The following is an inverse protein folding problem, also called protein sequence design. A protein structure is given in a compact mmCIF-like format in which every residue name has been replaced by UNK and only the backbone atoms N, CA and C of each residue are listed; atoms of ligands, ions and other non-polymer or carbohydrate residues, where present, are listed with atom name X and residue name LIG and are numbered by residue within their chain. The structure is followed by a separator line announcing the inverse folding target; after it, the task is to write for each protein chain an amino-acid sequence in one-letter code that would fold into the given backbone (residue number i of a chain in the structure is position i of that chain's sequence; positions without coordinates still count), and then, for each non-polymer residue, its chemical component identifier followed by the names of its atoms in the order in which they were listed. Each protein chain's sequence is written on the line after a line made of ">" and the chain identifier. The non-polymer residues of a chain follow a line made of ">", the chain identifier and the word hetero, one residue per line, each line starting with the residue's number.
data_IF_877442649979
#
_entry.id   IF_877442649979
#
_cell.length_a   1.000
_cell.length_b   1.000
_cell.length_c   1.000
_cell.angle_alpha   90.00
_cell.angle_beta   90.00
_cell.angle_gamma   90.00
#
_symmetry.space_group_name_H-M   'P 1'
#
loop_
_entity.id
_entity.type
_entity.pdbx_description
1 polymer ?
#
# COMPACT_ATOMS: atom_id res chain seq x y z
N UNK A 1 15.31 2.35 -6.10
CA UNK A 1 15.45 3.29 -7.49
C UNK A 1 14.24 3.41 -8.33
N UNK A 2 13.45 2.55 -8.29
CA UNK A 2 12.34 3.16 -9.31
C UNK A 2 10.90 3.23 -8.16
N UNK A 3 11.22 2.31 -7.23
CA UNK A 3 10.13 2.92 -5.99
C UNK A 3 10.05 4.47 -5.78
N UNK A 4 11.39 4.98 -6.38
CA UNK A 4 11.38 6.67 -5.92
C UNK A 4 10.72 7.33 -6.80
N UNK A 5 10.92 6.59 -7.68
CA UNK A 5 9.91 7.42 -9.47
C UNK A 5 8.86 8.03 -8.97
N UNK A 6 8.77 9.53 -9.53
CA UNK A 6 8.07 10.68 -9.53
C UNK A 6 6.41 9.37 -10.00
N UNK A 7 6.13 8.51 -10.70
CA UNK A 7 4.83 7.81 -10.89
C UNK A 7 4.72 6.57 -9.97
N UNK A 8 6.21 6.19 -9.51
CA UNK A 8 5.65 5.08 -7.85
C UNK A 8 4.90 6.28 -7.02
N UNK A 9 5.41 7.11 -6.59
CA UNK A 9 5.15 8.35 -5.47
C UNK A 9 3.68 8.64 -5.67
N UNK A 10 3.38 8.95 -6.83
CA UNK A 10 2.30 8.99 -7.13
C UNK A 10 1.12 8.01 -6.95
N UNK A 11 1.39 6.56 -7.31
CA UNK A 11 0.97 5.49 -7.29
C UNK A 11 0.71 5.47 -5.83
N UNK A 12 1.79 5.65 -5.38
CA UNK A 12 1.09 5.25 -3.38
C UNK A 12 0.41 6.52 -2.42
N UNK A 13 0.59 7.41 -3.13
CA UNK A 13 -0.44 8.86 -2.27
C UNK A 13 -1.81 8.27 -3.13
N UNK A 14 -2.13 7.82 -4.32
CA UNK A 14 -3.48 7.43 -4.96
C UNK A 14 -4.14 5.98 -3.88
N UNK A 15 -3.17 5.36 -3.56
CA UNK A 15 -3.62 3.80 -2.76
C UNK A 15 -3.68 4.09 -1.42
N UNK A 16 -2.85 4.91 -1.02
CA UNK A 16 -3.04 5.67 0.72
C UNK A 16 -4.52 6.11 0.67
N UNK A 17 -4.96 7.28 -0.29
CA UNK A 17 -6.32 7.50 -0.80
C UNK A 17 -7.45 7.09 -0.65
N UNK A 18 -7.07 6.08 -1.36
CA UNK A 18 -8.50 5.11 -1.62
C UNK A 18 -8.07 4.19 -0.51
N UNK A 19 -7.53 3.59 0.26
CA UNK A 19 -7.27 3.12 1.49
C UNK A 19 -7.54 4.05 2.81
N UNK A 20 -7.95 5.25 2.55
CA UNK A 20 -7.85 6.04 4.05
C UNK A 20 -8.86 5.64 4.54
N UNK A 21 -10.49 5.61 3.92
CA UNK A 21 -11.84 5.68 4.24
C UNK A 21 -11.88 4.59 5.19
N UNK A 22 -10.96 2.99 4.60
CA UNK A 22 -11.24 1.78 5.17
C UNK A 22 -10.13 1.65 6.66
N UNK A 23 -8.95 2.28 6.51
CA UNK A 23 -8.44 2.32 7.53
C UNK A 23 -9.21 3.40 9.20
N UNK A 24 -9.58 4.30 8.90
CA UNK A 24 -10.61 5.21 9.57
C UNK A 24 -11.81 4.08 10.22
N UNK A 25 -12.68 3.25 9.01
CA UNK A 25 -13.35 2.55 9.69
C UNK A 25 -12.90 1.33 10.72
N UNK A 26 -12.07 0.73 10.57
CA UNK A 26 -11.13 -0.31 11.30
C UNK A 26 -10.70 0.59 12.83
N UNK A 27 -10.21 1.42 12.47
CA UNK A 27 -9.69 2.48 13.39
C UNK A 27 -10.84 2.77 14.68
N UNK A 28 -12.00 3.52 13.70
CA UNK A 28 -13.38 3.24 14.77
C UNK A 28 -13.56 2.17 15.35
N UNK A 29 -14.19 0.94 14.75
CA UNK A 29 -13.97 0.02 15.33
C UNK A 29 -13.28 -0.55 16.51
N UNK A 30 -11.63 -0.54 16.56
CA UNK A 30 -11.10 -0.95 17.26
C UNK A 30 -10.99 -0.01 18.73
N UNK A 31 -11.62 1.42 18.33
CA UNK A 31 -12.01 2.21 19.51
C UNK A 31 -13.26 1.75 20.32
N UNK A 32 -13.84 1.46 19.52
CA UNK A 32 -15.06 0.95 20.05
C UNK A 32 -15.55 -0.63 20.99
N UNK A 33 -14.51 -1.15 20.32
CA UNK A 33 -13.87 -2.67 21.38
C UNK A 33 -13.30 -2.20 22.48
N UNK A 34 -12.59 -1.22 22.12
CA UNK A 34 -11.69 -0.56 23.55
C UNK A 34 -12.13 -0.05 24.49
N UNK A 35 -13.64 0.88 23.92
CA UNK A 35 -14.62 1.47 24.96
C UNK A 35 -15.58 0.66 25.65
N UNK A 36 -15.79 -0.91 25.04
CA UNK A 36 -16.77 -1.57 25.51
C UNK A 36 -15.98 -2.42 26.53
N UNK A 37 -14.81 -2.86 26.50
CA UNK A 37 -13.77 -3.88 27.18
C UNK A 37 -13.61 -2.91 28.62
N UNK A 38 -13.42 -1.29 28.60
CA UNK A 38 -12.97 -0.64 29.43
C UNK A 38 -14.48 -0.88 30.19
N UNK A 39 -15.72 -0.40 29.55
CA UNK A 39 -16.85 -0.76 30.65
C UNK A 39 -16.99 -1.49 31.20
N UNK A 40 -16.88 -3.36 30.06
CA UNK A 40 -16.70 -4.23 31.40
C UNK A 40 -15.91 -4.45 32.32
N UNK A 41 -14.91 -3.92 32.59
CA UNK A 41 -13.83 -4.20 33.29
C UNK A 41 -14.22 -3.29 34.73
N UNK A 42 -14.59 -1.80 34.15
CA UNK A 42 -15.37 -0.73 35.01
C UNK A 42 -16.38 -1.45 36.16
N UNK A 43 -17.54 -1.99 34.76
CA UNK A 43 -19.26 -1.89 35.34
C UNK A 43 -19.59 -3.35 35.60
N UNK A 44 -18.47 -4.16 35.08
CA UNK A 44 -19.09 -5.52 35.19
C UNK A 44 -19.53 -6.37 36.55
N UNK A 45 -19.06 -5.91 37.29
CA UNK A 45 -19.40 -6.08 38.71
C UNK A 45 -20.79 -5.48 38.93
N UNK A 46 -21.31 -4.47 38.17
CA UNK A 46 -22.84 -3.79 38.24
C UNK A 46 -23.76 -3.98 37.39
N UNK A 47 -22.87 -4.85 36.31
CA UNK A 47 -23.91 -5.45 35.52
C UNK A 47 -25.07 -5.87 36.00
N UNK A 48 -25.92 -7.04 35.16
CA UNK A 48 -26.84 -8.36 35.05
C UNK A 48 -26.12 -9.12 34.38
N UNK A 49 -25.93 -10.38 35.11
CA UNK A 49 -25.43 -11.64 34.36
C UNK A 49 -25.79 -11.23 32.56
N UNK A 50 -27.02 -10.86 32.83
CA UNK A 50 -27.53 -11.32 31.74
C UNK A 50 -27.21 -10.26 30.38
N UNK A 51 -26.87 -8.74 31.10
CA UNK A 51 -26.06 -7.94 30.40
C UNK A 51 -24.44 -8.15 29.78
N UNK A 52 -24.16 -8.52 30.71
CA UNK A 52 -22.82 -8.64 31.33
C UNK A 52 -22.51 -9.61 30.37
N UNK A 53 -22.66 -10.82 30.13
CA UNK A 53 -23.00 -12.32 29.13
C UNK A 53 -22.87 -11.80 27.39
N UNK A 54 -23.99 -10.58 27.04
CA UNK A 54 -24.66 -9.94 25.82
C UNK A 54 -23.07 -9.04 25.51
N UNK A 55 -22.43 -8.35 26.52
CA UNK A 55 -21.83 -7.55 25.95
C UNK A 55 -20.26 -7.81 25.61
N UNK A 56 -20.01 -9.40 26.61
CA UNK A 56 -18.92 -9.98 26.52
C UNK A 56 -19.03 -10.78 24.79
N UNK A 57 -19.95 -10.96 24.58
CA UNK A 57 -20.74 -11.78 23.44
C UNK A 57 -20.31 -10.79 22.07
N UNK A 58 -20.85 -9.54 22.23
CA UNK A 58 -20.77 -8.30 21.10
C UNK A 58 -18.95 -8.27 21.44
N UNK A 59 -18.35 -7.80 22.39
CA UNK A 59 -16.97 -7.64 22.21
C UNK A 59 -16.31 -8.63 21.40
N UNK A 60 -16.47 -10.27 21.51
CA UNK A 60 -16.01 -11.41 20.90
C UNK A 60 -16.18 -10.86 19.56
N UNK A 61 -17.27 -10.71 19.09
CA UNK A 61 -18.14 -10.51 17.63
C UNK A 61 -16.90 -9.00 16.99
N UNK A 62 -16.93 -8.48 17.43
CA UNK A 62 -16.44 -7.09 17.27
C UNK A 62 -14.55 -7.38 16.90
N UNK A 63 -14.26 -7.86 17.99
CA UNK A 63 -13.11 -8.17 18.06
C UNK A 63 -12.59 -9.35 16.67
N UNK A 64 -13.63 -10.32 16.53
CA UNK A 64 -13.52 -11.27 15.14
C UNK A 64 -13.37 -10.35 13.72
N UNK A 65 -14.14 -9.74 13.84
CA UNK A 65 -15.00 -8.32 12.58
C UNK A 65 -13.55 -7.63 11.97
N UNK A 66 -12.77 -7.01 13.31
CA UNK A 66 -11.48 -6.49 13.33
C UNK A 66 -10.50 -6.85 12.90
N UNK A 67 -10.35 -8.26 13.40
CA UNK A 67 -9.29 -8.82 12.84
C UNK A 67 -9.43 -9.66 11.17
N UNK A 68 -10.64 -9.96 10.58
CA UNK A 68 -10.68 -10.28 9.54
C UNK A 68 -10.75 -8.64 8.33
N UNK A 69 -11.39 -7.55 9.15
CA UNK A 69 -11.31 -6.42 8.23
C UNK A 69 -9.17 -6.39 7.84
N UNK A 70 -9.15 -6.58 8.84
CA UNK A 70 -7.65 -5.90 9.16
C UNK A 70 -6.80 -7.26 8.17
N UNK A 71 -7.12 -7.87 7.98
CA UNK A 71 -6.66 -8.99 7.21
C UNK A 71 -6.74 -9.05 5.45
N UNK A 72 -8.33 -8.69 5.20
CA UNK A 72 -8.59 -8.29 4.25
C UNK A 72 -7.75 -6.99 3.55
N UNK A 73 -7.69 -5.91 4.70
CA UNK A 73 -7.51 -4.45 4.36
C UNK A 73 -6.02 -4.57 3.62
N UNK A 74 -5.37 -5.63 4.11
CA UNK A 74 -3.68 -6.15 4.64
C UNK A 74 -3.26 -6.26 3.12
N UNK A 75 -4.32 -7.72 2.97
CA UNK A 75 -4.42 -8.78 1.07
C UNK A 75 -4.56 -7.29 0.21
N UNK A 76 -5.56 -6.68 0.40
CA UNK A 76 -6.26 -5.91 -0.83
C UNK A 76 -4.91 -4.51 -0.89
N UNK A 77 -4.27 -4.24 0.50
CA UNK A 77 -3.50 -3.15 0.19
C UNK A 77 -2.60 -3.51 -0.59
N UNK A 78 -1.60 -5.14 0.06
CA UNK A 78 -0.56 -5.94 -1.11
C UNK A 78 -0.86 -6.04 -2.21
N UNK A 79 -1.96 -6.29 -2.54
CA UNK A 79 -2.90 -6.99 -3.85
C UNK A 79 -2.72 -4.94 -4.77
N UNK A 80 -3.06 -4.36 -4.63
CA UNK A 80 -2.91 -2.86 -5.08
C UNK A 80 -1.55 -2.32 -5.56
N UNK A 81 -0.72 -2.45 -4.44
CA UNK A 81 0.47 -2.35 -4.84
C UNK A 81 1.23 -3.17 -5.48
N UNK A 82 0.87 -4.51 -5.28
CA UNK A 82 1.84 -4.78 -6.60
C UNK A 82 1.15 -4.47 -8.00
N UNK A 83 -0.19 -4.52 -8.21
CA UNK A 83 -0.22 -4.14 -9.34
C UNK A 83 0.08 -2.83 -9.68
N UNK A 84 0.45 -1.79 -8.65
CA UNK A 84 0.72 -0.77 -9.57
C UNK A 84 2.17 -0.40 -10.12
N UNK A 85 3.05 -1.18 -8.78
CA UNK A 85 4.03 -1.68 -9.07
C UNK A 85 4.45 -2.85 -10.25
N UNK A 86 3.42 -3.17 -11.15
CA UNK A 86 3.46 -4.16 -12.28
C UNK A 86 3.68 -2.88 -13.20
N UNK A 87 2.73 -1.82 -12.98
CA UNK A 87 2.74 -0.90 -14.23
C UNK A 87 3.93 -0.13 -14.24
N UNK A 88 4.52 0.04 -12.98
CA UNK A 88 5.82 1.26 -12.89
C UNK A 88 6.63 0.30 -13.94
N UNK A 89 6.70 -0.76 -13.34
CA UNK A 89 7.90 -1.42 -14.04
C UNK A 89 7.66 -1.86 -15.79
N UNK A 90 6.77 -1.86 -16.22
CA UNK A 90 6.10 -2.34 -17.39
C UNK A 90 6.06 -0.90 -18.31
N UNK A 91 6.15 0.24 -17.67
CA UNK A 91 6.46 1.66 -18.16
C UNK A 91 8.10 1.30 -18.56
N UNK A 92 8.64 1.25 -17.02
CA UNK A 92 10.08 1.22 -17.00
C UNK A 92 10.66 0.50 -18.24
N UNK A 93 10.20 -0.76 -18.78
CA UNK A 93 10.93 -2.16 -19.51
C UNK A 93 10.84 -0.77 -20.95
N UNK A 94 9.68 -0.16 -21.12
CA UNK A 94 9.59 0.35 -22.61
C UNK A 94 10.12 1.98 -22.44
N UNK A 95 10.50 2.19 -21.74
CA UNK A 95 11.14 3.55 -21.92
C UNK A 95 12.51 3.01 -21.54
N UNK A 96 13.07 2.06 -21.18
CA UNK A 96 14.58 1.30 -21.50
C UNK A 96 14.92 0.52 -22.63
N UNK A 97 13.35 0.23 -24.05
CA UNK A 97 13.44 -0.15 -24.87
C UNK A 97 14.28 1.21 -25.78
N UNK A 98 13.30 2.22 -25.62
CA UNK A 98 13.36 3.90 -26.11
C UNK A 98 14.60 4.26 -26.12
N UNK A 99 15.04 4.32 -25.12
CA UNK A 99 16.75 4.40 -24.66
C UNK A 99 17.51 3.82 -25.29
N UNK A 100 17.40 2.53 -25.66
CA UNK A 100 18.10 1.30 -25.83
C UNK A 100 18.12 1.83 -27.40
N UNK A 101 17.41 1.62 -28.10
CA UNK A 101 17.36 1.86 -29.99
C UNK A 101 17.32 3.82 -29.87
N UNK A 102 17.34 4.46 -29.65
CA UNK A 102 17.55 5.53 -29.26
C UNK A 102 19.27 5.80 -29.31
N UNK A 103 19.98 4.82 -28.61
CA UNK A 103 21.53 5.59 -27.76
C UNK A 103 22.23 4.11 -28.53
N UNK A 104 21.48 3.00 -29.40
CA UNK A 104 21.75 2.33 -30.05
C UNK A 104 22.98 1.11 -28.68
N UNK A 105 22.31 1.48 -27.93
CA UNK A 105 22.56 0.00 -26.42
C UNK A 105 22.57 -1.15 -27.50
N UNK A 106 23.70 -2.25 -27.27
CA UNK A 106 23.75 -3.56 -27.45
C UNK A 106 22.92 -4.59 -26.35
N UNK A 107 23.26 -4.09 -25.13
CA UNK A 107 22.91 -4.70 -24.24
C UNK A 107 22.62 -3.34 -22.94
N UNK A 108 21.56 -3.94 -22.03
CA UNK A 108 21.45 -3.07 -20.59
C UNK A 108 21.38 -4.78 -19.44
N UNK A 109 22.15 -3.77 -18.65
CA UNK A 109 22.68 -5.21 -17.05
C UNK A 109 21.67 -4.03 -15.97
N UNK A 110 20.90 -4.81 -15.33
CA UNK A 110 20.12 -4.38 -14.41
C UNK A 110 20.61 -4.80 -12.69
N UNK A 111 21.35 -6.15 -13.13
CA UNK A 111 22.24 -6.52 -11.35
C UNK A 111 23.33 -6.24 -11.29
N UNK A 112 24.08 -5.54 -11.41
CA UNK A 112 26.04 -4.92 -11.85
C UNK A 112 26.07 -4.96 -10.48
N UNK A 113 27.31 -5.54 -9.38
CA UNK A 113 27.26 -5.56 -8.20
C UNK A 113 28.14 -4.24 -8.04
N UNK A 114 29.31 -3.75 -9.58
CA UNK A 114 29.51 -2.52 -9.56
C UNK A 114 29.71 -1.88 -11.12
N UNK A 115 29.15 -0.20 -10.84
CA UNK A 115 29.24 -0.12 -12.18
C UNK A 115 29.70 1.35 -12.07
N UNK A 116 30.62 2.09 -13.31
CA UNK A 116 30.57 2.93 -13.71
C UNK A 116 29.47 4.14 -13.98
N UNK A 117 29.24 5.17 -12.73
CA UNK A 117 28.44 5.97 -13.40
C UNK A 117 28.55 6.85 -14.87
N UNK A 118 29.60 6.57 -15.44
CA UNK A 118 29.23 6.85 -16.80
C UNK A 118 28.53 6.09 -17.55
N UNK A 119 28.21 4.90 -17.33
CA UNK A 119 27.48 4.60 -18.07
C UNK A 119 26.20 3.72 -17.87
N UNK A 120 26.39 4.66 -16.22
CA UNK A 120 24.68 4.17 -15.89
C UNK A 120 23.59 4.88 -16.10
N UNK A 121 22.98 5.02 -16.87
CA UNK A 121 21.11 5.46 -17.83
C UNK A 121 19.79 5.24 -16.60
N UNK A 122 20.31 5.14 -15.00
CA UNK A 122 19.23 5.06 -14.69
C UNK A 122 18.62 6.13 -14.31
N UNK A 123 19.10 7.23 -14.23
CA UNK A 123 18.77 8.80 -14.05
C UNK A 123 18.04 9.21 -15.36
N UNK A 124 18.96 8.50 -16.45
CA UNK A 124 17.65 8.99 -17.71
C UNK A 124 16.71 8.28 -17.89
N UNK A 125 16.12 7.14 -17.36
CA UNK A 125 15.22 6.42 -17.67
C UNK A 125 14.58 6.92 -16.73
N UNK A 126 15.04 6.91 -15.48
CA UNK A 126 13.75 7.67 -14.41
C UNK A 126 13.10 9.15 -14.66
N UNK A 127 13.86 10.01 -15.57
CA UNK A 127 13.46 11.09 -16.62
C UNK A 127 12.29 11.09 -17.07
N UNK A 128 12.51 9.78 -18.18
CA UNK A 128 12.01 9.67 -19.30
C UNK A 128 10.66 9.13 -18.58
N UNK A 129 10.38 8.17 -17.51
CA UNK A 129 9.51 7.30 -16.93
C UNK A 129 8.38 8.53 -16.62
N UNK A 130 9.16 9.78 -16.14
CA UNK A 130 8.50 10.96 -15.47
C UNK A 130 7.70 12.03 -16.80
N UNK A 131 8.05 11.95 -17.45
CA UNK A 131 7.94 12.65 -18.86
C UNK A 131 6.59 11.86 -19.89
N UNK A 132 6.67 10.66 -19.36
CA UNK A 132 5.72 9.86 -20.63
C UNK A 132 4.22 10.03 -20.09
N UNK A 133 4.26 10.69 -18.68
CA UNK A 133 2.94 10.92 -17.78
C UNK A 133 2.19 12.73 -18.95
N UNK A 134 3.40 13.22 -19.24
CA UNK A 134 3.14 14.26 -19.53
C UNK A 134 2.22 14.13 -21.43
N UNK A 135 2.69 13.00 -21.82
CA UNK A 135 1.95 12.87 -23.49
C UNK A 135 0.49 11.93 -23.25
N UNK A 136 0.24 11.46 -22.35
CA UNK A 136 -1.05 10.49 -22.07
C UNK A 136 -2.25 11.42 -20.97
N UNK A 137 -1.90 12.90 -21.37
CA UNK A 137 -2.87 13.28 -21.09
C UNK A 137 -3.40 14.22 -22.30
#
# INVERSE_FOLDING_TARGET
>A
MLRESVPAVNAEKRITKEFSGRDLEIKALVKQAKDLQALLEKEGVTLSDVDQRNKERELTTMNADIQRLQREFREDLNLRKNEELAIVLERANKTIQVIAESEKFDLILQEAVYRNPKIDITDKVIQHLADDKAASK
#
